data_IF_618000547419
#
_entry.id   IF_618000547419
#
_cell.length_a   1.000
_cell.length_b   1.000
_cell.length_c   1.000
_cell.angle_alpha   90.00
_cell.angle_beta   90.00
_cell.angle_gamma   90.00
#
_symmetry.space_group_name_H-M   'P 1'
#
loop_
_entity.id
_entity.type
_entity.pdbx_description
1 polymer ?
#
# COMPACT_ATOMS: atom_id res chain seq x y z
N UNK A 1 9.40 3.51 -14.79
CA UNK A 1 9.46 3.49 -13.13
C UNK A 1 9.90 1.79 -13.23
N UNK A 2 10.84 1.53 -12.23
CA UNK A 2 10.99 0.34 -11.59
C UNK A 2 10.33 0.18 -10.29
N UNK A 3 9.78 -1.05 -10.09
CA UNK A 3 9.39 -1.05 -8.52
C UNK A 3 9.69 -2.56 -8.07
N UNK A 4 10.03 -2.70 -6.54
CA UNK A 4 10.18 -4.12 -6.00
C UNK A 4 9.01 -4.44 -5.86
N UNK A 5 8.29 -5.22 -6.02
CA UNK A 5 6.95 -5.85 -5.70
C UNK A 5 6.67 -6.49 -4.44
N UNK A 6 6.26 -6.90 -3.26
CA UNK A 6 6.48 -7.64 -1.91
C UNK A 6 5.13 -8.45 -1.69
N UNK A 7 4.70 -9.23 -2.31
CA UNK A 7 3.60 -9.90 -1.35
C UNK A 7 4.39 -10.71 -0.30
N UNK A 8 3.42 -10.08 0.79
CA UNK A 8 3.65 -10.17 2.40
C UNK A 8 3.57 -11.86 2.56
N UNK A 9 2.08 -12.42 2.40
CA UNK A 9 1.73 -13.81 2.58
C UNK A 9 1.09 -13.71 3.98
N UNK A 10 1.76 -13.57 5.10
CA UNK A 10 1.40 -13.20 5.97
C UNK A 10 1.45 -11.46 6.99
N UNK A 11 -0.05 -12.14 7.21
CA UNK A 11 -0.55 -10.91 8.08
C UNK A 11 -0.13 -10.53 9.54
N UNK A 12 0.38 -11.57 9.89
CA UNK A 12 1.07 -11.63 11.19
C UNK A 12 1.65 -12.81 11.87
N UNK A 13 2.96 -13.18 12.54
CA UNK A 13 3.68 -11.63 12.12
C UNK A 13 4.04 -11.60 10.72
N UNK A 14 3.71 -10.46 10.22
CA UNK A 14 4.32 -9.87 9.02
C UNK A 14 5.96 -9.36 9.23
N UNK A 15 6.31 -9.77 7.40
CA UNK A 15 8.05 -9.75 7.38
C UNK A 15 8.32 -8.49 7.23
N UNK A 16 8.14 -7.61 8.46
CA UNK A 16 8.97 -6.19 8.49
C UNK A 16 10.49 -6.30 7.88
N UNK A 17 11.38 -6.78 8.15
CA UNK A 17 12.50 -7.51 7.89
C UNK A 17 12.67 -6.93 6.36
N UNK A 18 11.85 -7.21 5.35
CA UNK A 18 12.08 -7.63 4.29
C UNK A 18 11.41 -6.24 3.47
N UNK A 19 10.18 -5.87 4.33
CA UNK A 19 9.56 -4.31 3.82
C UNK A 19 11.03 -3.34 3.87
N UNK A 20 11.64 -3.20 5.30
CA UNK A 20 12.46 -2.52 5.69
C UNK A 20 13.57 -2.49 4.57
N UNK A 21 13.88 -3.61 4.32
CA UNK A 21 14.97 -3.35 3.23
C UNK A 21 14.77 -3.53 1.68
N UNK A 22 14.01 -3.33 1.31
CA UNK A 22 13.39 -2.76 0.37
C UNK A 22 13.28 -1.33 0.66
N UNK A 23 12.54 -0.64 1.66
CA UNK A 23 12.70 0.53 2.13
C UNK A 23 13.70 1.17 1.87
N UNK A 24 14.93 0.30 1.99
CA UNK A 24 16.34 1.46 2.68
C UNK A 24 16.93 1.47 1.10
N UNK A 25 16.52 0.77 0.42
CA UNK A 25 16.91 0.72 -1.24
C UNK A 25 16.08 1.92 -1.86
N UNK A 26 14.72 1.93 -1.80
CA UNK A 26 14.22 2.81 -2.85
C UNK A 26 13.50 3.76 -1.98
N UNK A 27 14.09 4.01 -0.60
CA UNK A 27 12.92 5.04 -0.43
C UNK A 27 11.46 5.83 -0.40
N UNK A 28 10.95 4.40 -0.83
CA UNK A 28 9.44 5.06 -1.19
C UNK A 28 8.61 3.78 -0.79
N UNK A 29 7.51 3.83 -0.44
CA UNK A 29 6.72 2.60 -0.21
C UNK A 29 5.35 3.05 -0.33
N UNK A 30 4.60 1.89 -1.64
CA UNK A 30 3.29 2.09 -1.43
C UNK A 30 2.66 0.68 -0.89
N UNK A 31 1.49 0.78 0.08
CA UNK A 31 0.67 -0.36 1.06
C UNK A 31 -0.51 -0.46 -0.07
N UNK A 32 -0.56 -2.28 -1.09
CA UNK A 32 -1.75 -1.86 -1.53
C UNK A 32 -2.87 -3.08 -0.76
N UNK A 33 -3.59 -3.00 -0.86
CA UNK A 33 -4.84 -4.23 -0.27
C UNK A 33 -5.96 -3.94 -1.12
N UNK A 34 -7.06 -4.61 -0.75
CA UNK A 34 -8.33 -5.08 -1.35
C UNK A 34 -9.39 -4.73 -0.06
N UNK A 35 -8.71 -4.41 1.37
CA UNK A 35 -9.63 -4.11 1.86
C UNK A 35 -9.84 -2.81 2.13
N UNK A 36 -10.85 -2.43 3.30
CA UNK A 36 -11.44 -0.57 3.23
C UNK A 36 -9.86 -0.53 3.45
N UNK A 37 -9.64 0.93 3.09
CA UNK A 37 -8.40 1.94 3.22
C UNK A 37 -7.87 2.43 4.61
N UNK A 38 -9.50 2.61 5.62
CA UNK A 38 -9.39 3.02 6.33
C UNK A 38 -9.30 1.86 7.66
N UNK A 39 -8.53 2.42 9.04
CA UNK A 39 -8.31 1.11 9.57
C UNK A 39 -7.71 -0.28 9.08
N UNK A 40 -7.74 -0.59 7.63
CA UNK A 40 -7.26 -1.74 7.44
C UNK A 40 -5.38 -1.94 7.76
N UNK A 41 -4.95 -2.95 7.43
CA UNK A 41 -3.88 -3.32 7.97
C UNK A 41 -2.71 -2.79 7.09
N UNK A 42 -2.59 -2.01 5.74
CA UNK A 42 -1.73 -0.95 5.54
C UNK A 42 -1.46 0.16 6.28
N UNK A 43 -2.72 0.34 7.37
CA UNK A 43 -2.13 1.70 8.41
C UNK A 43 -1.03 1.00 9.27
N UNK A 44 -1.03 0.12 9.76
CA UNK A 44 -0.32 -1.19 10.44
C UNK A 44 0.85 -1.20 10.12
N UNK A 45 1.16 -0.90 8.90
CA UNK A 45 2.64 -1.21 8.00
C UNK A 45 3.50 -0.12 7.43
N UNK A 46 2.23 0.83 7.37
CA UNK A 46 2.42 2.53 7.22
C UNK A 46 3.04 3.12 8.45
N UNK A 47 2.36 2.93 9.75
CA UNK A 47 2.66 3.50 10.71
C UNK A 47 4.25 2.74 11.03
N UNK A 48 4.13 1.31 10.92
CA UNK A 48 5.32 0.42 11.40
C UNK A 48 6.94 1.11 10.86
N UNK A 49 6.50 1.53 9.72
CA UNK A 49 7.65 2.21 8.42
C UNK A 49 8.13 3.43 8.95
N UNK A 50 6.91 4.62 9.25
CA UNK A 50 7.01 5.84 9.70
C UNK A 50 7.94 5.89 10.64
N UNK A 51 7.82 4.59 11.84
CA UNK A 51 8.26 4.90 13.40
C UNK A 51 9.64 4.85 13.05
N UNK A 52 10.03 3.49 12.51
CA UNK A 52 11.37 2.53 12.11
C UNK A 52 12.19 3.53 10.99
N UNK A 53 11.54 4.30 9.65
CA UNK A 53 12.33 4.05 8.68
C UNK A 53 11.68 5.70 7.69
N UNK A 54 11.24 6.30 9.01
CA UNK A 54 11.61 8.00 8.75
C UNK A 54 12.48 8.31 8.06
N UNK A 55 14.08 8.09 8.58
CA UNK A 55 14.91 9.42 8.20
C UNK A 55 15.63 8.40 6.31
N UNK A 56 14.58 7.29 6.28
CA UNK A 56 14.82 6.74 4.80
C UNK A 56 14.07 7.06 3.88
N UNK A 57 13.17 7.66 4.03
CA UNK A 57 11.74 7.86 3.38
C UNK A 57 11.97 9.17 2.58
N UNK A 58 12.05 9.46 1.19
CA UNK A 58 12.51 10.28 0.44
C UNK A 58 10.62 10.85 0.00
N UNK A 59 9.78 10.33 0.41
CA UNK A 59 8.13 10.28 0.19
C UNK A 59 7.59 10.08 1.40
N UNK A 60 6.09 10.38 1.18
CA UNK A 60 5.84 10.00 2.54
C UNK A 60 4.80 8.88 1.90
N UNK A 61 4.58 7.64 3.09
CA UNK A 61 4.39 6.57 2.97
C UNK A 61 2.89 6.60 2.08
N UNK A 62 2.26 5.80 0.94
CA UNK A 62 1.30 5.77 0.24
C UNK A 62 0.46 4.54 0.60
N UNK A 63 -0.93 4.90 0.71
CA UNK A 63 -1.51 3.61 1.01
C UNK A 63 -3.12 3.43 -0.22
N UNK A 64 -2.69 2.55 -0.52
CA UNK A 64 -4.22 2.23 -1.51
C UNK A 64 -5.05 0.97 -0.94
N UNK A 65 -6.46 1.11 -0.80
CA UNK A 65 -7.39 0.36 -0.34
C UNK A 65 -8.48 0.76 -0.66
N UNK A 66 -9.72 0.41 -0.70
CA UNK A 66 -10.88 0.20 -1.20
C UNK A 66 -11.39 1.24 -0.46
N UNK A 67 -12.51 2.36 -0.95
CA UNK A 67 -12.98 3.34 -0.50
C UNK A 67 -14.05 2.35 0.27
N UNK A 68 -14.42 3.62 1.93
CA UNK A 68 -15.49 3.37 3.19
C UNK A 68 -16.67 3.34 2.47
N UNK A 69 -16.68 1.89 2.06
CA UNK A 69 -18.45 1.65 1.43
C UNK A 69 -18.28 0.14 1.63
N UNK A 70 -20.15 -0.31 1.52
CA UNK A 70 -20.15 -1.64 1.90
C UNK A 70 -19.86 -2.10 0.02
N UNK A 71 -19.24 -3.32 0.47
CA UNK A 71 -19.46 -4.14 -1.08
C UNK A 71 -21.04 -4.55 -1.63
N UNK A 72 -20.86 -3.92 -2.85
CA UNK A 72 -22.28 -3.99 -3.88
C UNK A 72 -22.30 -5.41 -4.44
N UNK A 73 -23.25 -5.79 -4.16
CA UNK A 73 -23.62 -7.25 -5.71
C UNK A 73 -23.79 -6.99 -6.59
N UNK A 74 -24.18 -5.83 -7.65
CA UNK A 74 -24.37 -5.55 -8.86
C UNK A 74 -22.50 -5.58 -9.44
N UNK A 75 -22.58 -6.29 -10.46
CA UNK A 75 -20.74 -6.17 -10.92
C UNK A 75 -20.42 -4.05 -10.82
N UNK A 76 -21.27 -3.58 -11.78
CA UNK A 76 -21.05 -2.18 -12.28
C UNK A 76 -20.64 -1.34 -10.59
N UNK A 77 -21.14 -1.97 -9.87
CA UNK A 77 -20.89 -0.75 -8.24
C UNK A 77 -19.76 -1.98 -7.62
N UNK A 78 -19.60 -3.35 -7.55
CA UNK A 78 -18.57 -3.75 -7.42
C UNK A 78 -17.29 -2.99 -8.10
N UNK A 79 -16.79 -3.06 -9.23
CA UNK A 79 -15.96 -2.47 -9.83
C UNK A 79 -15.89 -1.53 -9.50
N UNK A 80 -16.28 -0.12 -8.69
CA UNK A 80 -16.23 0.55 -8.00
C UNK A 80 -15.31 1.01 -6.78
N UNK A 81 -15.24 -0.28 -6.31
CA UNK A 81 -14.65 -0.71 -5.12
C UNK A 81 -13.32 -1.27 -5.24
N UNK A 82 -13.29 -2.16 -5.94
CA UNK A 82 -12.49 -2.93 -6.60
C UNK A 82 -10.92 -1.87 -6.36
N UNK A 83 -9.57 -2.42 -6.26
CA UNK A 83 -8.70 -1.71 -6.85
C UNK A 83 -7.65 -2.40 -7.75
N UNK A 84 -7.76 -1.36 -8.38
CA UNK A 84 -7.33 -1.95 -9.77
C UNK A 84 -5.49 -1.90 -10.25
N UNK A 85 -4.72 -2.02 -11.09
CA UNK A 85 -3.57 -1.97 -11.74
C UNK A 85 -3.44 -0.75 -12.26
N UNK A 86 -4.68 0.20 -12.77
CA UNK A 86 -4.40 1.63 -12.98
C UNK A 86 -4.66 2.55 -12.56
N UNK A 87 -5.21 1.95 -11.04
CA UNK A 87 -5.05 2.95 -9.62
C UNK A 87 -3.53 2.84 -8.93
N UNK A 88 -3.13 1.61 -8.83
CA UNK A 88 -1.77 1.16 -8.29
C UNK A 88 -0.60 2.21 -9.01
N UNK A 89 -0.77 1.83 -10.83
CA UNK A 89 -0.02 2.56 -11.96
C UNK A 89 -0.06 3.92 -11.42
N UNK A 90 -1.32 4.66 -11.69
CA UNK A 90 -1.42 6.10 -10.68
C UNK A 90 -1.06 6.97 -9.47
N UNK A 91 -1.30 5.68 -8.74
CA UNK A 91 -0.69 6.54 -7.16
C UNK A 91 1.07 6.20 -7.36
N UNK A 92 2.18 5.54 -7.47
CA UNK A 92 2.83 5.30 -7.77
C UNK A 92 3.53 6.22 -8.67
N UNK A 93 2.95 6.57 -9.99
CA UNK A 93 3.46 7.88 -10.71
C UNK A 93 3.21 8.93 -9.70
N UNK A 94 2.12 9.65 -8.82
CA UNK A 94 1.79 10.50 -8.24
C UNK A 94 3.45 10.43 -7.01
N UNK A 95 3.50 9.57 -6.85
CA UNK A 95 4.73 9.70 -5.78
C UNK A 95 6.12 9.85 -6.14
N UNK A 96 6.34 10.43 -7.39
CA UNK A 96 7.58 10.10 -8.02
C UNK A 96 8.06 11.71 -8.68
N UNK A 97 6.74 12.18 -9.24
CA UNK A 97 6.64 13.48 -9.68
C UNK A 97 6.69 14.45 -7.84
#
# INVERSE_FOLDING_TARGET
IEAEVIDLRTLWPWDRDLVFASVEKTGRLLVVHESVAVGGFGAEIAATVAEHMHARLIAPVRRLGAPRAPIAYAPPLEDRVRITSEAVVQTAERMIA
#
